data_IF_436281557425
#
_entry.id   IF_436281557425
#
_cell.length_a   1.000
_cell.length_b   1.000
_cell.length_c   1.000
_cell.angle_alpha   90.00
_cell.angle_beta   90.00
_cell.angle_gamma   90.00
#
_symmetry.space_group_name_H-M   'P 1'
#
loop_
_entity.id
_entity.type
_entity.pdbx_description
1 polymer ?
#
# COMPACT_ATOMS: atom_id res chain seq x y z
N UNK A 1 50.22 53.27 -56.69
CA UNK A 1 49.60 52.34 -57.88
C UNK A 1 49.28 50.71 -56.93
N UNK A 2 48.21 50.97 -56.11
CA UNK A 2 47.92 49.93 -55.13
C UNK A 2 46.46 49.00 -55.71
N UNK A 3 46.37 48.06 -56.53
CA UNK A 3 45.36 47.46 -57.48
C UNK A 3 44.48 46.90 -56.81
N UNK A 4 43.31 46.83 -57.41
CA UNK A 4 41.90 46.48 -57.13
C UNK A 4 41.81 44.41 -56.43
N UNK A 5 42.86 44.46 -55.63
CA UNK A 5 43.15 43.18 -54.97
C UNK A 5 42.66 43.03 -53.43
N UNK A 6 43.01 44.96 -52.83
CA UNK A 6 42.76 44.96 -51.19
C UNK A 6 41.21 44.97 -50.71
N UNK A 7 40.61 45.21 -51.94
CA UNK A 7 39.13 45.34 -51.13
C UNK A 7 38.67 44.13 -51.34
N UNK A 8 38.96 43.11 -51.70
CA UNK A 8 38.37 41.64 -51.56
C UNK A 8 38.68 40.81 -50.59
N UNK A 9 39.73 41.28 -49.80
CA UNK A 9 39.92 40.21 -48.66
C UNK A 9 39.64 41.02 -47.84
N UNK A 10 39.37 41.71 -47.77
CA UNK A 10 38.53 42.20 -46.43
C UNK A 10 36.60 41.94 -46.25
N UNK A 11 35.78 41.95 -47.08
CA UNK A 11 34.94 41.33 -47.14
C UNK A 11 34.43 40.16 -47.15
N UNK A 12 35.56 39.09 -47.28
CA UNK A 12 35.73 37.88 -46.71
C UNK A 12 35.68 37.31 -45.07
N UNK A 13 36.91 38.08 -45.19
CA UNK A 13 37.40 37.65 -43.67
C UNK A 13 36.31 38.32 -42.43
N UNK A 14 35.14 39.21 -42.63
CA UNK A 14 33.87 39.59 -42.22
C UNK A 14 32.80 38.24 -42.36
N UNK A 15 32.69 37.66 -43.75
CA UNK A 15 31.61 37.00 -43.34
C UNK A 15 32.38 35.69 -42.57
N UNK A 16 33.38 34.95 -42.91
CA UNK A 16 33.74 33.93 -41.87
C UNK A 16 33.41 33.87 -40.72
N UNK A 17 34.39 34.82 -39.74
CA UNK A 17 34.10 35.05 -38.37
C UNK A 17 32.33 35.51 -37.42
N UNK A 18 31.33 35.43 -38.59
CA UNK A 18 29.99 35.91 -37.77
C UNK A 18 29.31 34.72 -38.17
N UNK A 19 29.98 33.70 -38.85
CA UNK A 19 29.35 32.22 -38.83
C UNK A 19 29.68 30.70 -37.65
N UNK A 20 30.87 31.48 -37.23
CA UNK A 20 31.57 30.49 -36.24
C UNK A 20 30.60 30.91 -34.69
N UNK A 21 30.39 31.67 -34.38
CA UNK A 21 29.74 32.81 -33.08
C UNK A 21 28.49 32.03 -32.81
N UNK A 22 27.42 32.02 -34.28
CA UNK A 22 26.57 31.50 -33.75
C UNK A 22 25.92 30.17 -33.94
N UNK A 23 26.55 29.31 -34.02
CA UNK A 23 26.35 27.84 -34.67
C UNK A 23 27.28 27.53 -32.56
N UNK A 24 28.00 28.00 -32.16
CA UNK A 24 28.15 27.33 -30.33
C UNK A 24 27.12 28.00 -29.62
N UNK A 25 25.94 29.22 -29.94
CA UNK A 25 25.06 29.47 -29.06
C UNK A 25 23.56 28.64 -29.56
N UNK A 26 23.35 27.93 -30.35
CA UNK A 26 22.37 27.29 -30.33
C UNK A 26 21.99 26.25 -30.26
N UNK A 27 23.51 24.96 -30.01
CA UNK A 27 23.57 23.56 -29.79
C UNK A 27 24.11 23.79 -28.13
N UNK A 28 24.36 24.46 -27.46
CA UNK A 28 24.37 24.44 -26.01
C UNK A 28 23.09 24.75 -25.30
N UNK A 29 21.95 25.49 -25.51
CA UNK A 29 20.54 25.74 -25.63
C UNK A 29 20.11 24.81 -25.62
N UNK A 30 20.05 23.66 -26.09
CA UNK A 30 18.98 22.39 -26.61
C UNK A 30 19.45 21.63 -25.70
N UNK A 31 20.62 21.46 -25.08
CA UNK A 31 20.82 20.47 -23.93
C UNK A 31 20.44 20.53 -22.58
N UNK A 32 20.10 22.22 -21.76
CA UNK A 32 19.27 22.58 -21.25
C UNK A 32 18.09 22.42 -21.04
N UNK A 33 17.38 22.57 -21.83
CA UNK A 33 16.00 22.23 -22.23
C UNK A 33 15.62 21.24 -21.84
N UNK A 34 16.14 19.98 -22.49
CA UNK A 34 15.83 18.90 -22.66
C UNK A 34 15.85 18.16 -20.79
N UNK A 35 17.12 19.05 -19.87
CA UNK A 35 16.78 18.34 -18.82
C UNK A 35 16.11 18.61 -17.49
N UNK A 36 15.34 19.88 -18.40
CA UNK A 36 14.37 20.70 -17.12
C UNK A 36 12.62 19.89 -17.54
N UNK A 37 12.29 18.89 -18.76
CA UNK A 37 11.55 18.79 -19.05
C UNK A 37 11.21 16.83 -18.35
N UNK A 38 12.50 16.63 -17.46
CA UNK A 38 12.39 15.16 -17.07
C UNK A 38 12.29 15.22 -15.75
N UNK A 39 11.98 16.44 -15.01
CA UNK A 39 11.68 16.40 -13.86
C UNK A 39 10.30 16.80 -13.41
N UNK A 40 9.51 16.77 -14.48
CA UNK A 40 7.91 17.05 -14.17
C UNK A 40 6.88 15.68 -13.86
N UNK A 41 7.73 14.60 -14.01
CA UNK A 41 6.48 13.26 -13.66
C UNK A 41 6.66 12.46 -11.67
N UNK A 42 6.98 13.48 -11.36
CA UNK A 42 6.78 13.13 -9.84
C UNK A 42 5.66 13.80 -9.22
N UNK A 43 4.48 13.77 -9.17
CA UNK A 43 3.44 14.48 -8.98
C UNK A 43 3.32 13.66 -7.28
N UNK A 44 4.05 14.50 -6.70
CA UNK A 44 3.31 13.85 -4.57
C UNK A 44 1.63 13.63 -5.11
N UNK A 45 1.50 12.12 -4.96
CA UNK A 45 0.15 12.09 -4.67
C UNK A 45 -0.14 12.66 -3.51
N UNK A 46 -1.25 13.38 -3.20
CA UNK A 46 -1.69 13.62 -2.10
C UNK A 46 -1.80 12.89 -0.99
N UNK A 47 -1.43 12.82 0.15
CA UNK A 47 -1.80 11.23 0.95
C UNK A 47 -2.49 12.02 1.95
N UNK A 48 -4.18 11.08 2.21
CA UNK A 48 -5.54 11.36 3.16
C UNK A 48 -4.78 10.71 4.19
N UNK A 49 -4.92 12.10 5.11
CA UNK A 49 -4.72 11.18 6.58
C UNK A 49 -5.91 11.33 7.36
N UNK A 50 -6.86 10.78 8.29
CA UNK A 50 -6.15 9.08 8.42
C UNK A 50 -7.79 8.61 8.79
N UNK A 51 -7.49 7.06 8.32
CA UNK A 51 -8.75 6.62 8.41
C UNK A 51 -8.56 5.05 9.34
N UNK A 52 -9.62 4.75 9.78
CA UNK A 52 -9.53 3.64 10.67
C UNK A 52 -9.06 2.26 9.59
N UNK A 53 -7.99 0.91 10.38
CA UNK A 53 -7.88 0.33 10.18
C UNK A 53 -9.06 -0.75 10.88
N UNK A 54 -9.54 -1.48 10.13
CA UNK A 54 -10.48 -2.03 10.62
C UNK A 54 -10.52 -4.22 10.08
N UNK A 55 -11.64 -5.13 10.63
CA UNK A 55 -11.72 -6.35 10.02
C UNK A 55 -12.46 -6.78 10.18
N UNK A 56 -13.17 -7.58 9.82
CA UNK A 56 -14.07 -8.88 9.45
C UNK A 56 -13.40 -10.22 9.78
N UNK A 57 -13.25 -11.03 10.23
CA UNK A 57 -12.79 -12.34 10.42
C UNK A 57 -14.30 -13.21 9.93
N UNK A 58 -13.65 -14.12 8.75
CA UNK A 58 -14.78 -14.97 8.36
C UNK A 58 -14.21 -16.31 9.08
N UNK A 59 -13.51 -16.57 9.69
CA UNK A 59 -12.80 -17.44 9.94
C UNK A 59 -12.90 -18.37 11.76
N UNK A 60 -12.88 -19.36 12.15
CA UNK A 60 -12.62 -19.71 13.33
C UNK A 60 -11.78 -19.86 14.35
N UNK A 61 -10.84 -19.64 13.76
CA UNK A 61 -9.44 -18.55 14.62
C UNK A 61 -9.87 -17.33 15.25
N UNK A 62 -9.35 -16.91 16.68
CA UNK A 62 -9.19 -15.45 16.31
C UNK A 62 -8.06 -14.93 15.49
N UNK A 63 -8.32 -13.37 15.35
CA UNK A 63 -7.46 -12.84 14.94
C UNK A 63 -7.09 -12.01 16.03
N UNK A 64 -4.99 -12.77 16.44
CA UNK A 64 -4.74 -12.23 17.98
C UNK A 64 -3.60 -10.66 17.91
N UNK A 65 -3.77 -10.61 16.36
CA UNK A 65 -3.13 -9.34 16.19
C UNK A 65 -3.38 -8.86 14.55
N UNK A 66 -3.55 -7.99 13.73
CA UNK A 66 -3.21 -7.83 12.38
C UNK A 66 -2.72 -6.53 12.38
N UNK A 67 -1.69 -6.01 11.36
CA UNK A 67 -1.44 -4.75 10.63
C UNK A 67 -1.66 -4.36 9.61
N UNK A 68 -1.77 -3.56 8.64
CA UNK A 68 -1.63 -3.39 7.14
C UNK A 68 -0.46 -2.45 6.75
N UNK A 69 0.57 -2.78 6.11
CA UNK A 69 1.89 -2.30 5.77
C UNK A 69 2.60 -1.76 7.31
N UNK A 70 2.74 -2.73 8.59
CA UNK A 70 3.16 -2.43 9.42
C UNK A 70 2.25 -1.72 10.52
N UNK A 71 1.03 -0.79 10.09
CA UNK A 71 0.48 -0.45 11.59
C UNK A 71 -0.52 -1.06 11.99
N UNK A 72 -0.60 -1.04 13.03
CA UNK A 72 -1.75 -2.09 14.05
C UNK A 72 -3.13 -1.77 13.78
N UNK A 73 -3.75 -2.99 13.35
CA UNK A 73 -5.28 -2.92 13.21
C UNK A 73 -6.22 -2.15 14.58
N UNK A 74 -5.00 -2.59 15.34
CA UNK A 74 -5.45 -2.56 17.07
C UNK A 74 -6.64 -3.32 17.38
N UNK A 75 -7.12 -3.82 18.78
CA UNK A 75 -8.22 -5.36 18.67
C UNK A 75 -7.58 -6.88 18.50
N UNK A 76 -8.25 -7.71 18.91
CA UNK A 76 -8.51 -9.02 18.64
C UNK A 76 -9.39 -9.15 17.92
N UNK A 77 -9.72 -9.98 16.89
CA UNK A 77 -11.31 -10.22 15.35
C UNK A 77 -11.49 -11.51 16.66
N UNK A 78 -12.54 -11.75 17.02
CA UNK A 78 -12.78 -12.88 17.39
C UNK A 78 -13.70 -13.91 16.06
N UNK A 79 -13.82 -15.26 16.03
CA UNK A 79 -13.90 -15.90 14.93
C UNK A 79 -15.42 -15.09 14.72
N UNK A 80 -15.82 -15.01 13.73
CA UNK A 80 -17.22 -14.71 12.90
C UNK A 80 -17.54 -13.15 13.00
N UNK A 81 -16.85 -12.21 13.65
CA UNK A 81 -16.74 -11.12 13.87
C UNK A 81 -15.85 -9.98 13.25
N UNK A 82 -16.50 -8.99 13.39
CA UNK A 82 -15.89 -7.12 13.07
C UNK A 82 -15.24 -6.50 14.06
N UNK A 83 -14.47 -5.85 14.21
CA UNK A 83 -13.60 -4.97 15.06
C UNK A 83 -12.29 -4.18 14.27
N UNK A 84 -11.41 -3.92 15.28
CA UNK A 84 -10.36 -3.18 14.88
C UNK A 84 -10.22 -1.82 15.64
N UNK A 85 -10.05 -0.91 14.61
CA UNK A 85 -9.74 0.85 15.16
C UNK A 85 -9.16 1.41 15.06
N UNK A 86 -7.35 0.69 14.78
CA UNK A 86 -6.64 1.41 15.02
C UNK A 86 -6.23 2.71 13.80
N UNK A 87 -5.35 3.35 14.38
CA UNK A 87 -5.10 5.01 14.07
C UNK A 87 -4.14 4.50 12.57
N UNK A 88 -4.70 5.46 11.21
CA UNK A 88 -3.63 5.87 10.80
C UNK A 88 -3.43 4.75 8.90
N UNK A 89 -4.46 4.57 8.48
CA UNK A 89 -4.39 4.00 7.34
C UNK A 89 -3.96 5.69 6.51
N UNK A 90 -3.23 5.10 5.64
CA UNK A 90 -2.67 6.24 4.73
C UNK A 90 -2.79 6.11 2.79
N UNK A 91 -3.88 6.28 2.48
CA UNK A 91 -4.18 5.87 1.14
C UNK A 91 -3.52 7.13 0.08
N UNK A 92 -2.97 6.81 -0.90
CA UNK A 92 -2.64 7.88 -1.95
C UNK A 92 -4.42 8.28 -2.58
N UNK A 93 -4.67 9.88 -2.79
CA UNK A 93 -5.37 10.54 -3.23
C UNK A 93 -6.34 9.76 -4.53
N UNK A 94 -4.96 9.45 -5.24
CA UNK A 94 -5.40 8.78 -6.29
C UNK A 94 -5.14 7.30 -6.60
N UNK A 95 -6.07 6.45 -6.52
CA UNK A 95 -5.88 4.84 -6.82
C UNK A 95 -5.17 4.97 -8.43
N UNK A 96 -4.18 3.63 -8.58
CA UNK A 96 -3.26 3.34 -9.70
C UNK A 96 -3.55 1.85 -9.16
N UNK A 97 -3.67 1.37 -10.81
CA UNK A 97 -3.71 0.10 -10.71
C UNK A 97 -2.39 -0.80 -10.58
N UNK A 98 -2.64 -1.87 -9.78
CA UNK A 98 -1.69 -2.42 -8.75
C UNK A 98 -1.44 -1.81 -7.68
N UNK A 99 -1.50 -1.00 -7.06
CA UNK A 99 -2.19 -0.85 -5.45
C UNK A 99 -2.17 -1.79 -5.20
N UNK A 100 -1.42 -2.23 -3.71
CA UNK A 100 -1.11 -3.28 -2.53
C UNK A 100 -1.05 -2.96 -1.69
N UNK A 101 -1.24 -3.73 -0.49
CA UNK A 101 -0.90 -3.52 0.92
C UNK A 101 -0.17 -4.65 1.48
N UNK A 102 0.36 -4.74 2.17
CA UNK A 102 0.97 -5.93 2.78
C UNK A 102 -0.38 -6.34 4.19
N UNK A 103 -0.31 -7.47 4.04
CA UNK A 103 -0.95 -7.41 6.02
C UNK A 103 -0.28 -8.42 6.39
N UNK A 104 -0.20 -8.61 7.50
CA UNK A 104 0.20 -9.57 8.58
C UNK A 104 -0.23 -9.73 9.90
N UNK A 105 -0.44 -11.20 10.02
CA UNK A 105 -1.73 -11.20 11.15
C UNK A 105 -1.10 -12.44 12.08
N UNK A 106 -1.54 -12.66 13.20
CA UNK A 106 -1.65 -14.02 13.91
C UNK A 106 -2.94 -14.19 14.39
N UNK A 107 -2.70 -15.46 13.99
CA UNK A 107 -4.60 -16.77 14.33
C UNK A 107 -4.17 -17.57 15.54
N UNK A 108 -5.16 -17.78 16.27
CA UNK A 108 -4.84 -19.02 17.39
C UNK A 108 -6.30 -18.88 18.55
N UNK A 109 -5.76 -19.03 19.09
CA UNK A 109 -6.19 -19.53 21.14
C UNK A 109 -6.36 -18.21 21.61
N UNK A 110 -7.45 -16.73 21.62
CA UNK A 110 -7.36 -15.85 21.78
C UNK A 110 -8.18 -15.49 23.63
N UNK A 111 -8.42 -16.75 23.60
CA UNK A 111 -9.68 -16.75 24.84
C UNK A 111 -8.99 -17.54 26.19
N UNK A 112 -9.76 -17.36 27.59
CA UNK A 112 -8.72 -17.77 28.40
C UNK A 112 -9.75 -19.03 28.86
N UNK A 113 -9.82 -19.81 28.15
CA UNK A 113 -10.90 -21.11 28.37
C UNK A 113 -9.84 -21.49 28.83
N UNK A 114 -10.05 -22.49 29.67
CA UNK A 114 -9.09 -23.60 30.48
C UNK A 114 -7.75 -23.29 31.14
N UNK A 115 -8.08 -21.81 31.71
CA UNK A 115 -6.93 -21.33 32.43
C UNK A 115 -7.09 -21.22 34.04
N UNK A 116 -6.01 -22.06 34.68
CA UNK A 116 -5.77 -22.80 35.96
C UNK A 116 -5.80 -21.91 36.64
N UNK A 117 -6.23 -20.74 36.71
CA UNK A 117 -5.44 -19.75 36.99
C UNK A 117 -3.81 -19.54 37.65
N UNK A 118 -3.73 -18.80 38.72
CA UNK A 118 -1.65 -18.61 38.67
C UNK A 118 -1.31 -19.24 40.18
N UNK A 119 -2.04 -19.98 41.18
CA UNK A 119 -1.90 -20.76 42.02
C UNK A 119 -0.82 -21.97 41.62
N UNK A 120 -1.28 -22.64 40.58
CA UNK A 120 0.08 -23.63 40.09
C UNK A 120 1.00 -23.26 39.22
N UNK A 121 1.94 -22.86 39.51
CA UNK A 121 2.79 -22.34 38.25
C UNK A 121 2.72 -23.56 37.37
N UNK A 122 3.03 -24.61 37.55
CA UNK A 122 3.14 -25.53 36.26
C UNK A 122 1.81 -25.78 35.75
N UNK A 123 0.98 -26.06 36.35
CA UNK A 123 -0.29 -26.07 35.37
C UNK A 123 -0.31 -24.78 34.49
N UNK A 124 -0.03 -23.73 34.67
CA UNK A 124 -0.30 -22.47 34.34
C UNK A 124 0.58 -22.41 33.50
N UNK A 125 2.01 -23.04 33.31
CA UNK A 125 3.36 -23.13 32.09
C UNK A 125 2.91 -23.66 31.28
N UNK A 126 1.99 -25.10 31.64
CA UNK A 126 1.89 -25.75 30.58
C UNK A 126 0.33 -25.52 29.50
N UNK A 127 -0.37 -24.71 30.51
CA UNK A 127 -1.68 -23.70 29.87
C UNK A 127 -0.84 -23.01 28.41
N UNK A 128 0.21 -22.22 29.05
CA UNK A 128 0.30 -21.22 28.57
C UNK A 128 1.71 -21.59 27.25
N UNK A 129 1.92 -22.77 27.61
CA UNK A 129 2.79 -23.25 26.23
C UNK A 129 1.63 -24.06 25.43
N UNK A 130 0.80 -24.91 25.99
CA UNK A 130 -0.38 -25.12 24.96
C UNK A 130 -1.29 -24.27 23.93
N UNK A 131 -1.76 -22.83 24.60
CA UNK A 131 -2.13 -21.91 23.62
C UNK A 131 -1.20 -21.41 22.65
N UNK A 132 -0.07 -20.95 23.17
CA UNK A 132 1.46 -20.40 22.39
C UNK A 132 1.40 -21.46 21.50
N UNK A 133 1.35 -22.72 21.38
CA UNK A 133 1.02 -23.42 20.15
C UNK A 133 0.29 -23.72 19.17
N UNK A 134 -0.74 -23.25 19.54
CA UNK A 134 -1.88 -23.07 18.59
C UNK A 134 -1.77 -21.32 17.38
N UNK A 135 -1.16 -20.61 18.27
CA UNK A 135 -0.83 -19.41 17.58
C UNK A 135 0.27 -19.29 16.18
N UNK A 136 -0.18 -18.77 15.14
CA UNK A 136 0.48 -18.90 13.83
C UNK A 136 0.58 -17.78 13.02
N UNK A 137 1.59 -17.16 12.45
CA UNK A 137 2.27 -16.10 11.62
C UNK A 137 1.69 -15.97 10.37
N UNK A 138 1.29 -14.94 10.29
CA UNK A 138 0.69 -15.24 8.50
C UNK A 138 1.29 -13.71 7.85
N UNK A 139 1.60 -13.80 6.67
CA UNK A 139 1.71 -12.65 5.58
C UNK A 139 1.18 -12.82 4.24
N UNK A 140 0.08 -11.72 3.64
CA UNK A 140 -0.28 -11.75 2.74
C UNK A 140 0.20 -10.31 2.12
N UNK A 141 0.17 -10.54 0.90
CA UNK A 141 -0.09 -9.55 0.00
C UNK A 141 -1.45 -9.07 -0.64
N UNK A 142 -2.45 -8.37 -0.15
CA UNK A 142 -3.91 -7.89 -0.78
C UNK A 142 -3.59 -6.73 -2.18
N UNK A 143 -4.42 -7.02 -3.33
CA UNK A 143 -4.55 -5.31 -4.27
C UNK A 143 -5.24 -4.61 -3.34
N UNK A 144 -5.75 -3.58 -3.54
CA UNK A 144 -6.15 -2.36 -3.12
C UNK A 144 -7.70 -2.30 -4.24
N UNK A 145 -8.63 -2.29 -3.95
CA UNK A 145 -9.58 -2.23 -5.16
C UNK A 145 -9.64 -0.65 -5.47
N UNK A 146 -10.12 -0.48 -6.86
CA UNK A 146 -10.11 0.99 -7.62
C UNK A 146 -11.30 1.65 -6.98
N UNK A 147 -10.37 2.89 -6.00
CA UNK A 147 -11.39 3.84 -5.71
C UNK A 147 -11.50 5.02 -6.25
N UNK A 148 -11.20 5.16 -7.35
CA UNK A 148 -11.52 6.33 -8.54
C UNK A 148 -13.02 6.97 -8.56
N UNK A 149 -13.00 7.90 -7.84
CA UNK A 149 -14.20 8.74 -7.71
C UNK A 149 -15.36 8.37 -6.42
N UNK A 150 -14.53 7.79 -5.59
CA UNK A 150 -14.99 7.70 -4.45
C UNK A 150 -14.49 8.20 -3.37
N UNK A 151 -15.12 8.00 -2.41
CA UNK A 151 -14.32 8.37 -0.67
C UNK A 151 -13.48 7.37 0.00
N UNK A 152 -12.73 7.23 0.49
CA UNK A 152 -11.85 6.40 1.29
C UNK A 152 -12.10 7.01 2.75
N UNK A 153 -12.75 5.92 3.17
CA UNK A 153 -13.13 5.93 4.88
C UNK A 153 -12.22 4.59 5.77
N UNK A 154 -10.76 4.27 5.45
CA UNK A 154 -10.32 3.38 5.96
C UNK A 154 -10.04 2.17 4.95
N UNK A 155 -9.22 1.19 5.88
CA UNK A 155 -8.74 0.38 5.12
C UNK A 155 -9.28 -1.00 5.84
N UNK A 156 -10.70 -2.12 5.41
CA UNK A 156 -11.17 -3.25 6.05
C UNK A 156 -10.85 -4.37 5.62
N UNK A 157 -9.93 -5.00 6.33
CA UNK A 157 -9.40 -6.60 6.33
C UNK A 157 -10.41 -7.60 6.44
N UNK A 158 -10.81 -8.50 5.24
CA UNK A 158 -11.80 -9.40 5.26
C UNK A 158 -10.63 -10.97 5.30
N UNK A 159 -10.68 -11.63 6.67
CA UNK A 159 -9.69 -12.55 7.03
C UNK A 159 -10.68 -13.76 6.48
N UNK A 160 -9.92 -14.50 5.35
CA UNK A 160 -10.88 -15.60 4.71
C UNK A 160 -10.51 -16.84 5.25
N UNK A 161 -10.77 -18.30 5.25
CA UNK A 161 -10.20 -19.46 5.13
C UNK A 161 -9.19 -19.62 3.93
N UNK A 162 -8.71 -20.99 4.38
CA UNK A 162 -7.02 -20.70 3.78
C UNK A 162 -6.30 -19.61 3.90
N UNK A 163 -5.81 -18.83 4.88
CA UNK A 163 -4.95 -17.75 5.14
C UNK A 163 -4.86 -16.82 4.03
N UNK A 164 -6.48 -16.48 3.18
CA UNK A 164 -6.73 -15.73 2.55
C UNK A 164 -7.24 -14.57 2.77
N UNK A 165 -6.89 -13.48 2.01
CA UNK A 165 -7.68 -12.17 2.37
C UNK A 165 -8.30 -11.21 1.29
N UNK A 166 -8.90 -10.28 1.72
CA UNK A 166 -9.53 -9.19 0.78
C UNK A 166 -9.34 -8.09 1.67
N UNK A 167 -9.33 -6.66 0.62
CA UNK A 167 -9.38 -5.53 1.54
C UNK A 167 -10.62 -4.66 0.67
N UNK A 168 -10.80 -3.55 1.54
CA UNK A 168 -11.52 -2.87 1.01
C UNK A 168 -11.15 -1.51 1.83
N UNK A 169 -11.47 -0.42 0.77
CA UNK A 169 -11.41 1.17 1.56
C UNK A 169 -12.93 1.82 1.76
N UNK A 170 -14.04 1.16 1.34
CA UNK A 170 -15.21 1.43 1.53
C UNK A 170 -15.73 2.15 2.59
N UNK A 171 -17.01 3.24 2.63
CA UNK A 171 -17.15 4.24 3.63
C UNK A 171 -18.82 3.53 4.07
N UNK A 172 -18.51 2.36 3.65
CA UNK A 172 -20.25 1.49 4.51
C UNK A 172 -19.76 0.38 5.23
N UNK A 173 -20.86 0.12 6.00
CA UNK A 173 -20.09 -0.71 7.14
C UNK A 173 -20.91 -2.15 6.37
N UNK A 174 -19.58 -3.08 7.25
CA UNK A 174 -20.14 -4.51 6.48
C UNK A 174 -21.50 -4.94 6.77
N UNK A 175 -22.00 -5.70 6.00
CA UNK A 175 -23.50 -6.13 5.69
C UNK A 175 -24.56 -4.67 5.08
N UNK A 176 -23.91 -3.46 4.60
CA UNK A 176 -24.63 -2.67 4.59
C UNK A 176 -25.28 -3.49 2.60
N UNK A 177 -26.09 -2.58 1.96
CA UNK A 177 -26.16 -3.15 0.77
C UNK A 177 -25.40 -2.81 -0.36
N UNK A 178 -24.53 -1.77 0.28
CA UNK A 178 -23.62 -1.08 -0.91
C UNK A 178 -21.94 -1.93 -0.73
N UNK A 179 -21.96 -2.40 0.91
CA UNK A 179 -20.63 -2.38 0.88
C UNK A 179 -20.06 -3.56 -0.20
N UNK A 180 -18.88 -3.62 -0.47
CA UNK A 180 -18.63 -4.11 -1.43
C UNK A 180 -18.33 -5.73 -1.90
N UNK A 181 -17.70 -5.96 -0.91
CA UNK A 181 -17.50 -7.65 0.32
C UNK A 181 -18.42 -8.08 0.76
N UNK A 182 -19.20 -9.71 -0.35
CA UNK A 182 -20.66 -9.78 0.20
C UNK A 182 -20.67 -11.21 1.04
N UNK A 183 -18.92 -11.67 1.34
CA UNK A 183 -18.67 -13.07 1.69
C UNK A 183 -19.22 -13.13 2.87
N UNK A 184 -20.28 -14.12 3.32
CA UNK A 184 -20.43 -14.33 4.66
C UNK A 184 -19.87 -14.12 5.86
N UNK A 185 -20.08 -13.62 7.06
CA UNK A 185 -19.97 -14.33 8.31
C UNK A 185 -18.63 -15.81 8.43
N UNK A 186 -19.86 -16.74 8.80
CA UNK A 186 -19.93 -17.64 8.74
C UNK A 186 -19.82 -18.81 7.25
N UNK A 187 -18.17 -19.09 6.44
CA UNK A 187 -18.61 -19.75 5.51
C UNK A 187 -18.04 -20.83 6.04
N UNK A 188 -18.40 -21.85 4.68
CA UNK A 188 -17.84 -23.48 5.17
C UNK A 188 -16.66 -23.90 5.09
N UNK A 189 -16.27 -24.45 5.97
CA UNK A 189 -14.93 -24.82 5.71
C UNK A 189 -14.40 -25.33 4.59
N UNK A 190 -13.61 -24.85 3.66
CA UNK A 190 -12.91 -25.88 2.35
C UNK A 190 -12.44 -27.18 2.90
N UNK A 191 -12.58 -28.39 2.18
CA UNK A 191 -11.90 -29.60 2.92
C UNK A 191 -10.45 -29.40 2.56
N UNK A 192 -10.04 -28.41 1.68
CA UNK A 192 -8.30 -28.70 1.53
C UNK A 192 -8.27 -27.64 0.86
N UNK A 193 -7.64 -26.23 0.95
CA UNK A 193 -7.36 -25.29 0.59
C UNK A 193 -6.31 -25.22 -1.00
N UNK A 194 -6.45 -24.44 -1.63
CA UNK A 194 -5.63 -24.49 -3.13
C UNK A 194 -4.06 -24.72 -2.72
N UNK A 195 -3.48 -24.92 -3.94
CA UNK A 195 -1.99 -25.12 -3.86
C UNK A 195 -1.46 -23.89 -4.83
#
# INVERSE_FOLDING_TARGET
MRTISDTLISQIDHCHTRDQLIRHRFVRSCRLAALLVLISIAWPSAAVYASTIEAVNHTHWAINRFSVDGRSGVDIIGPYQGGGGGCCYIAPQRWMPGMTVRVDWETGVAFSDDFPGFADREKYLDWKRRVNSQKLQHSKVATVPDYTGQKVCGITVHFLPCDDIQVTTSCYAYGSPEYPIKTPLQLSEPQSCPE
#
